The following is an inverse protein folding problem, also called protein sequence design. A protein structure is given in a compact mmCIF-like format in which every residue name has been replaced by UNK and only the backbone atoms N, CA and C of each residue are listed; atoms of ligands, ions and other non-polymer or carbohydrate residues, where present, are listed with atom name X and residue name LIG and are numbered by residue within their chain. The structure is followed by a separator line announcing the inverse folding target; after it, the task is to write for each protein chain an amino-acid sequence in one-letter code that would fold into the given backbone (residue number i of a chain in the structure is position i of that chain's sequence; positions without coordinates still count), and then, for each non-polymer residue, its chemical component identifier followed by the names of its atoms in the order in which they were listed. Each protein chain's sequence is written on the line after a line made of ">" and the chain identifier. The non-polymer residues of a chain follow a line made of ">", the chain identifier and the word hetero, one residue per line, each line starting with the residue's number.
data_IF_649500701272
#
_entry.id   IF_649500701272
#
_cell.length_a   1.000
_cell.length_b   1.000
_cell.length_c   1.000
_cell.angle_alpha   90.00
_cell.angle_beta   90.00
_cell.angle_gamma   90.00
#
_symmetry.space_group_name_H-M   'P 1'
#
loop_
_entity.id
_entity.type
_entity.pdbx_description
1 polymer ?
#
# COMPACT_ATOMS: atom_id res chain seq x y z
N UNK A 1 36.29 25.37 35.26
CA UNK A 1 35.10 25.06 33.92
C UNK A 1 34.03 25.09 33.79
N UNK A 2 33.40 24.93 32.87
CA UNK A 2 32.16 25.37 32.80
C UNK A 2 31.34 24.43 32.96
N UNK A 3 30.45 23.37 33.73
CA UNK A 3 29.91 22.40 34.05
C UNK A 3 28.90 21.89 33.08
N UNK A 4 28.15 23.15 32.41
CA UNK A 4 27.14 23.12 31.86
C UNK A 4 27.75 22.48 30.06
N UNK A 5 29.07 22.96 29.93
CA UNK A 5 29.63 22.68 28.52
C UNK A 5 30.28 21.26 28.51
N UNK A 6 30.72 20.68 29.96
CA UNK A 6 30.88 19.32 30.12
C UNK A 6 29.60 18.44 29.83
N UNK A 7 28.69 18.40 31.01
CA UNK A 7 27.18 17.73 30.40
C UNK A 7 26.85 17.62 28.89
N UNK A 8 26.84 19.02 27.84
CA UNK A 8 26.53 18.68 26.98
C UNK A 8 27.55 18.02 26.21
N UNK A 9 28.60 18.14 25.95
CA UNK A 9 29.85 17.30 25.22
C UNK A 9 29.71 15.69 25.72
N UNK A 10 29.24 15.78 27.12
CA UNK A 10 29.84 14.31 27.47
C UNK A 10 28.04 13.18 27.11
N UNK A 11 26.93 13.81 27.21
CA UNK A 11 25.32 12.99 26.66
C UNK A 11 26.10 13.16 24.54
N UNK A 12 26.03 14.23 23.57
CA UNK A 12 26.49 14.30 22.52
C UNK A 12 27.30 12.66 22.20
N UNK A 13 28.42 12.95 23.27
CA UNK A 13 29.52 11.48 22.44
C UNK A 13 29.01 9.99 23.11
N UNK A 14 28.63 10.06 24.25
CA UNK A 14 27.52 9.21 24.93
C UNK A 14 26.65 9.01 23.83
N UNK A 15 25.53 8.96 23.08
CA UNK A 15 24.66 9.16 22.39
C UNK A 15 25.27 8.82 20.95
N UNK A 16 26.40 9.27 20.55
CA UNK A 16 27.06 8.87 19.12
C UNK A 16 26.95 7.36 18.99
N UNK A 17 27.30 6.51 19.64
CA UNK A 17 27.30 4.87 19.21
C UNK A 17 25.99 4.67 18.43
N UNK A 18 24.41 5.10 19.68
CA UNK A 18 23.21 4.68 19.58
C UNK A 18 22.64 5.16 18.10
N UNK A 19 22.85 6.77 18.29
CA UNK A 19 22.33 7.41 17.04
C UNK A 19 23.21 6.67 15.61
N UNK A 20 24.97 6.09 15.42
CA UNK A 20 25.12 5.25 14.72
C UNK A 20 24.34 3.97 14.16
N UNK A 21 24.57 3.19 15.43
CA UNK A 21 23.64 2.21 15.50
C UNK A 21 22.27 2.08 14.67
N UNK A 22 21.33 2.88 15.36
CA UNK A 22 20.28 3.07 14.19
C UNK A 22 20.27 3.47 13.09
N UNK A 23 21.04 4.22 12.74
CA UNK A 23 21.41 4.62 11.20
C UNK A 23 21.81 3.49 10.40
N UNK A 24 22.92 2.84 10.98
CA UNK A 24 22.99 1.77 10.44
C UNK A 24 22.29 0.47 10.32
N UNK A 25 21.40 0.34 11.40
CA UNK A 25 20.42 -0.53 10.97
C UNK A 25 19.20 -0.68 10.19
N UNK A 26 19.05 0.71 10.06
CA UNK A 26 17.65 1.12 9.33
C UNK A 26 18.53 0.89 8.34
N UNK A 27 19.59 1.15 7.80
CA UNK A 27 20.57 1.36 6.04
C UNK A 27 20.43 -0.02 5.83
N UNK A 28 20.56 -1.27 6.77
CA UNK A 28 20.78 -2.88 6.64
C UNK A 28 19.47 -3.26 6.05
N UNK A 29 18.91 -2.53 7.00
CA UNK A 29 17.56 -3.07 6.75
C UNK A 29 16.63 -2.40 5.53
N UNK A 30 16.78 -1.57 5.02
CA UNK A 30 15.98 -1.06 3.98
C UNK A 30 17.28 -1.37 2.78
N UNK A 31 18.04 -1.95 2.84
CA UNK A 31 18.94 -2.92 2.16
C UNK A 31 18.45 -4.38 1.48
N UNK A 32 17.65 -4.94 2.88
CA UNK A 32 17.42 -6.27 2.69
C UNK A 32 15.85 -6.12 2.72
N UNK A 33 15.32 -5.37 2.87
CA UNK A 33 13.64 -5.41 2.52
C UNK A 33 13.10 -5.01 0.62
N UNK A 34 13.85 -4.39 0.10
CA UNK A 34 13.80 -3.80 -1.07
C UNK A 34 13.98 -3.93 -2.41
N UNK A 35 14.33 -5.36 -2.52
CA UNK A 35 15.05 -5.25 -3.73
C UNK A 35 14.56 -6.61 -4.53
N UNK A 36 14.19 -7.81 -3.97
CA UNK A 36 13.25 -9.02 -4.64
C UNK A 36 12.01 -9.06 -4.63
N UNK A 37 11.49 -9.12 -6.08
CA UNK A 37 9.76 -9.58 -6.07
C UNK A 37 9.56 -10.82 -5.42
N UNK A 38 8.42 -11.10 -4.78
CA UNK A 38 7.78 -12.19 -3.93
C UNK A 38 7.46 -13.40 -5.67
N UNK A 39 7.61 -14.51 -5.20
CA UNK A 39 7.81 -15.41 -6.03
C UNK A 39 6.73 -15.79 -6.57
N UNK A 40 5.40 -14.98 -5.72
CA UNK A 40 4.22 -15.42 -6.18
C UNK A 40 3.47 -14.12 -6.50
N UNK A 41 2.58 -13.43 -6.92
CA UNK A 41 1.74 -12.77 -7.62
C UNK A 41 1.01 -12.07 -6.77
N UNK A 42 1.38 -11.25 -5.59
CA UNK A 42 0.15 -11.09 -4.41
C UNK A 42 0.14 -9.79 -4.33
N UNK A 43 -1.18 -9.42 -4.15
CA UNK A 43 -1.86 -8.35 -4.71
C UNK A 43 -2.60 -8.05 -3.40
N UNK A 44 -1.90 -7.03 -2.52
CA UNK A 44 -2.49 -6.46 -1.45
C UNK A 44 -3.85 -5.32 -1.69
N UNK A 45 -4.25 -4.63 -0.84
CA UNK A 45 -5.75 -3.80 -0.80
C UNK A 45 -5.17 -2.48 -0.60
N UNK A 46 -5.48 -1.41 -1.10
CA UNK A 46 -5.58 0.21 -0.35
C UNK A 46 -5.71 -0.10 1.16
N UNK A 47 -5.31 0.93 1.83
CA UNK A 47 -5.43 0.63 3.15
C UNK A 47 -4.91 -0.16 4.02
N UNK A 48 -4.23 -1.37 3.81
CA UNK A 48 -3.59 -2.01 4.09
C UNK A 48 -1.95 -1.54 4.47
N UNK A 49 -1.90 -0.84 4.17
CA UNK A 49 0.10 0.27 4.38
C UNK A 49 -0.72 1.58 4.57
N UNK A 50 -1.55 1.96 5.33
CA UNK A 50 -1.76 3.22 5.19
C UNK A 50 -0.89 3.93 6.24
N UNK A 51 -0.51 3.22 7.14
CA UNK A 51 0.47 3.54 8.10
C UNK A 51 2.18 3.88 8.04
N UNK A 52 2.18 3.18 7.09
CA UNK A 52 3.80 2.86 5.99
C UNK A 52 3.29 3.60 5.50
N UNK A 53 2.68 4.23 4.27
CA UNK A 53 2.81 4.99 3.05
C UNK A 53 1.66 6.35 3.26
N UNK A 54 0.78 5.96 4.29
CA UNK A 54 -0.10 7.15 4.23
C UNK A 54 -1.08 7.13 3.36
N UNK A 55 -2.20 7.57 3.54
CA UNK A 55 -3.62 7.57 2.78
C UNK A 55 -3.43 7.59 0.91
N UNK A 56 -2.49 8.51 0.87
CA UNK A 56 -2.38 8.31 -0.96
C UNK A 56 -2.20 6.79 -1.47
N UNK A 57 -3.13 6.78 -2.48
CA UNK A 57 -3.38 5.23 -3.05
C UNK A 57 -1.93 5.18 -3.92
N UNK A 58 -1.22 6.50 -4.67
CA UNK A 58 -0.04 6.68 -5.06
C UNK A 58 1.05 6.25 -4.34
N UNK A 59 1.17 6.66 -3.09
CA UNK A 59 2.14 6.37 -2.68
C UNK A 59 2.06 5.18 -1.78
N UNK A 60 0.98 4.91 -1.42
CA UNK A 60 0.78 3.18 -1.31
C UNK A 60 1.36 2.02 -2.37
N UNK A 61 0.97 2.43 -3.55
CA UNK A 61 1.40 1.65 -4.75
C UNK A 61 3.10 1.83 -4.86
N UNK A 62 3.77 2.73 -4.61
CA UNK A 62 5.13 3.22 -4.58
C UNK A 62 5.60 1.83 -3.42
N UNK A 63 4.58 2.11 -1.97
CA UNK A 63 5.45 0.76 -1.14
C UNK A 63 4.96 -0.21 -1.41
N UNK A 64 4.11 -0.74 -2.01
CA UNK A 64 3.89 -1.89 -2.24
C UNK A 64 4.84 -2.10 -3.55
N UNK A 65 5.38 -1.56 -4.43
CA UNK A 65 6.18 -2.02 -5.34
C UNK A 65 7.90 -2.47 -4.96
N UNK A 66 8.41 -1.21 -3.70
CA UNK A 66 9.06 -1.67 -3.18
C UNK A 66 9.90 -2.34 -2.28
N UNK A 67 7.97 -2.97 -1.87
CA UNK A 67 8.55 -3.93 -0.72
C UNK A 67 8.33 -5.47 -1.30
N UNK A 68 8.46 -5.40 -2.65
CA UNK A 68 8.46 -6.73 -3.96
C UNK A 68 6.76 -6.71 -4.60
N UNK A 69 6.16 -6.64 -3.96
CA UNK A 69 4.84 -6.77 -4.49
C UNK A 69 4.75 -6.06 -5.85
N UNK A 70 3.88 -7.12 -6.91
CA UNK A 70 3.95 -6.33 -8.67
C UNK A 70 2.18 -7.02 -9.02
N UNK A 71 0.98 -6.94 -7.90
CA UNK A 71 -0.14 -6.72 -8.48
C UNK A 71 -0.72 -5.97 -7.22
N UNK A 72 -1.98 -5.19 -7.52
CA UNK A 72 -2.88 -4.83 -6.51
C UNK A 72 -4.00 -5.40 -6.62
N UNK A 73 -4.80 -5.38 -5.45
CA UNK A 73 -6.32 -5.81 -5.63
C UNK A 73 -7.21 -4.53 -5.15
N UNK A 74 -8.02 -4.30 -5.73
CA UNK A 74 -9.07 -3.37 -5.63
C UNK A 74 -10.23 -3.63 -6.00
N UNK A 75 -11.48 -4.00 -4.90
CA UNK A 75 -12.74 -4.39 -5.21
C UNK A 75 -13.40 -2.85 -5.67
N UNK A 76 -13.10 -1.35 -4.75
CA UNK A 76 -13.70 -0.63 -5.20
C UNK A 76 -13.31 0.30 -6.38
N UNK A 77 -12.40 -0.10 -6.96
CA UNK A 77 -11.78 0.13 -8.45
C UNK A 77 -12.92 0.71 -9.08
N UNK A 78 -14.08 0.13 -9.61
CA UNK A 78 -15.55 0.52 -10.50
C UNK A 78 -15.89 1.84 -9.86
N UNK A 79 -15.98 1.94 -8.57
CA UNK A 79 -17.10 3.31 -7.87
C UNK A 79 -16.09 4.58 -8.18
N UNK A 80 -14.42 4.08 -8.36
CA UNK A 80 -13.50 5.44 -8.21
C UNK A 80 -13.43 6.39 -9.00
N UNK A 81 -13.27 7.72 -9.22
CA UNK A 81 -13.79 8.88 -9.91
C UNK A 81 -12.67 8.41 -11.29
N UNK A 82 -13.31 8.76 -12.40
CA UNK A 82 -12.11 8.23 -13.57
C UNK A 82 -10.83 9.39 -13.85
N UNK A 83 -10.73 10.07 -12.59
CA UNK A 83 -9.55 10.77 -12.88
C UNK A 83 -8.51 9.78 -12.11
N UNK A 84 -8.94 9.12 -10.86
CA UNK A 84 -8.21 8.50 -9.90
C UNK A 84 -7.74 7.03 -10.64
N UNK A 85 -8.52 6.18 -11.29
CA UNK A 85 -8.35 5.32 -11.99
C UNK A 85 -7.16 5.37 -13.28
N UNK A 86 -7.55 6.44 -13.51
CA UNK A 86 -6.13 7.12 -14.51
C UNK A 86 -5.11 7.28 -14.02
N UNK A 87 -4.81 8.00 -12.67
CA UNK A 87 -3.91 8.19 -12.13
C UNK A 87 -3.05 7.23 -11.47
N UNK A 88 -4.28 6.33 -10.91
CA UNK A 88 -3.53 4.37 -10.52
C UNK A 88 -3.09 3.88 -11.53
N UNK A 89 -4.01 4.06 -12.95
CA UNK A 89 -3.44 2.71 -13.82
C UNK A 89 -1.92 3.31 -14.35
N UNK A 90 -1.82 4.70 -13.97
CA UNK A 90 -0.19 5.47 -14.93
C UNK A 90 0.56 5.22 -14.14
N UNK A 91 0.30 5.05 -13.00
CA UNK A 91 1.28 5.07 -11.52
C UNK A 91 1.71 3.23 -11.90
N UNK A 92 0.46 2.21 -11.04
CA UNK A 92 0.74 1.38 -11.99
C UNK A 92 1.69 0.52 -13.25
N UNK A 93 1.56 1.47 -14.50
CA UNK A 93 1.99 0.84 -15.69
C UNK A 93 3.33 1.39 -15.81
N UNK A 94 3.53 2.83 -15.05
CA UNK A 94 5.05 3.34 -14.73
C UNK A 94 6.08 2.18 -13.87
N UNK A 95 5.25 1.40 -13.05
CA UNK A 95 6.17 0.56 -12.04
C UNK A 95 5.89 -0.59 -12.62
N UNK A 96 5.15 -1.04 -13.69
CA UNK A 96 4.80 -2.84 -14.14
C UNK A 96 4.33 -3.37 -13.17
N UNK A 97 3.55 -3.04 -12.78
CA UNK A 97 2.54 -3.67 -11.86
C UNK A 97 0.94 -3.85 -12.56
N UNK A 98 0.44 -5.13 -12.00
CA UNK A 98 -0.36 -5.32 -12.94
C UNK A 98 -1.71 -5.30 -11.86
N UNK A 99 -2.60 -5.02 -12.21
CA UNK A 99 -4.18 -4.96 -12.20
C UNK A 99 -4.73 -6.34 -11.49
N UNK A 100 -4.82 -7.13 -9.94
CA UNK A 100 -5.12 -8.12 -9.97
C UNK A 100 -6.67 -7.87 -9.75
N UNK A 101 -7.21 -9.11 -9.12
CA UNK A 101 -9.07 -9.13 -9.16
C UNK A 101 -9.15 -7.64 -8.45
N UNK A 102 -10.47 -7.45 -9.27
CA UNK A 102 -11.77 -6.49 -8.87
C UNK A 102 -12.62 -6.52 -8.96
N UNK A 103 -13.74 -5.58 -8.09
CA UNK A 103 -15.36 -6.27 -8.62
C UNK A 103 -16.07 -5.11 -9.45
N UNK A 104 -16.24 -5.64 -10.71
CA UNK A 104 -16.84 -5.35 -12.26
C UNK A 104 -18.53 -4.75 -11.50
N UNK A 105 -19.02 -5.34 -10.80
CA UNK A 105 -20.27 -5.08 -10.60
C UNK A 105 -20.78 -4.27 -9.17
N UNK A 106 -22.15 -4.48 -8.92
CA UNK A 106 -22.52 -4.15 -7.63
C UNK A 106 -22.49 -5.46 -6.65
N UNK A 107 -22.14 -5.31 -5.67
CA UNK A 107 -22.28 -6.69 -4.70
C UNK A 107 -22.45 -6.22 -3.37
N UNK A 108 -23.95 -7.20 -2.79
CA UNK A 108 -24.24 -7.15 -1.01
C UNK A 108 -23.22 -7.62 -0.70
N UNK A 109 -22.67 -7.72 0.36
CA UNK A 109 -22.32 -8.20 1.36
C UNK A 109 -22.74 -9.29 2.63
N UNK A 110 -23.97 -8.99 2.77
CA UNK A 110 -24.68 -8.72 3.93
C UNK A 110 -25.96 -9.69 3.26
N UNK A 111 -26.48 -9.83 2.45
CA UNK A 111 -27.74 -10.18 1.88
C UNK A 111 -27.69 -11.08 0.70
N UNK A 112 -28.40 -12.13 -0.06
CA UNK A 112 -28.43 -12.70 -1.07
C UNK A 112 -29.09 -12.36 -2.43
N UNK A 113 -28.35 -11.15 -3.26
CA UNK A 113 -28.50 -10.75 -4.54
C UNK A 113 -28.56 -11.63 -5.68
N UNK A 114 -27.96 -12.74 -5.45
CA UNK A 114 -27.88 -13.78 -7.06
C UNK A 114 -28.33 -14.58 -6.95
N UNK A 115 -28.76 -15.47 -5.84
CA UNK A 115 -29.47 -16.28 -5.72
C UNK A 115 -30.87 -16.80 -4.86
N UNK A 116 -31.12 -15.08 -5.09
CA UNK A 116 -32.40 -15.30 -3.97
C UNK A 116 -33.73 -15.05 -5.22
N UNK A 117 -33.64 -15.24 -6.55
CA UNK A 117 -34.60 -15.69 -7.20
C UNK A 117 -35.62 -14.44 -7.79
N UNK A 118 -34.61 -13.39 -6.63
CA UNK A 118 -35.54 -12.07 -7.14
C UNK A 118 -35.06 -11.26 -8.63
N UNK A 119 -36.23 -10.85 -9.57
CA UNK A 119 -35.78 -10.52 -10.67
C UNK A 119 -35.17 -8.87 -10.93
N UNK A 120 -35.91 -8.58 -9.81
CA UNK A 120 -35.03 -6.51 -9.84
C UNK A 120 -33.72 -6.85 -9.29
N UNK A 121 -33.24 -7.51 -8.37
CA UNK A 121 -31.35 -8.08 -7.77
C UNK A 121 -30.93 -8.82 -9.33
N UNK A 122 -31.53 -9.60 -10.02
CA UNK A 122 -30.73 -10.17 -11.64
C UNK A 122 -30.89 -8.63 -12.59
N UNK A 123 -31.60 -8.29 -12.76
CA UNK A 123 -31.43 -6.97 -13.60
C UNK A 123 -30.65 -5.90 -12.92
N UNK A 124 -30.50 -5.85 -11.95
CA UNK A 124 -30.21 -4.56 -11.15
C UNK A 124 -27.88 -5.66 -11.80
N UNK A 125 -28.12 -6.45 -11.55
CA UNK A 125 -26.69 -7.11 -11.48
C UNK A 125 -26.62 -6.64 -12.92
N UNK A 126 -27.50 -7.64 -13.75
CA UNK A 126 -26.57 -7.65 -15.42
C UNK A 126 -26.90 -6.32 -16.11
N UNK A 127 -27.52 -5.04 -15.24
CA UNK A 127 -27.29 -3.35 -15.77
C UNK A 127 -25.84 -3.10 -15.38
N UNK A 128 -25.20 -3.81 -14.14
CA UNK A 128 -24.20 -3.22 -13.88
C UNK A 128 -22.85 -3.60 -14.00
N UNK A 129 -22.71 -4.94 -15.07
CA UNK A 129 -21.72 -5.60 -15.75
C UNK A 129 -21.55 -4.95 -16.69
#
# INVERSE_FOLDING_TARGET
>A
MKRRSFIKKSIAVASAPFITSGLLARTIWEKSMGKKPFNLNYAPHFGMFKHNAGDDPIDQLQFMYDHGFRSLEDNGMKSRSKSDQNKISKKMSRLGMDMGVFVAHKIYWREPNLTSGDKELHDEFVQNV
#
